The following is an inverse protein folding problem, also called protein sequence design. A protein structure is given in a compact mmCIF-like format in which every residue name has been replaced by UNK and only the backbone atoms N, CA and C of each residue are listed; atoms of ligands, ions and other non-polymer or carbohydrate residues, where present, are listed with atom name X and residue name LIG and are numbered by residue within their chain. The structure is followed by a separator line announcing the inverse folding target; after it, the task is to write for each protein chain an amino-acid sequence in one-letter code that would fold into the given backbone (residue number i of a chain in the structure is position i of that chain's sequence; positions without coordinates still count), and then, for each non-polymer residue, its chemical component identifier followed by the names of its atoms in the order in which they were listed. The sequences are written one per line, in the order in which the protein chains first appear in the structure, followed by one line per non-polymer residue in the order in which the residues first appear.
data_IF_164830595162
#
_entry.id   IF_164830595162
#
_cell.length_a   1.000
_cell.length_b   1.000
_cell.length_c   1.000
_cell.angle_alpha   90.00
_cell.angle_beta   90.00
_cell.angle_gamma   90.00
#
_symmetry.space_group_name_H-M   'P 1'
#
loop_
_entity.id
_entity.type
_entity.pdbx_description
1 polymer ?
#
# COMPACT_ATOMS: atom_id res chain seq x y z
N UNK A 1 3.52 21.96 0.32
CA UNK A 1 2.77 20.27 0.83
C UNK A 1 3.56 19.39 1.72
N UNK A 2 3.07 19.07 2.88
CA UNK A 2 3.64 18.53 3.62
C UNK A 2 3.78 16.63 2.97
N UNK A 3 4.81 16.37 2.16
CA UNK A 3 4.94 15.21 1.84
C UNK A 3 5.37 13.92 3.11
N UNK A 4 4.48 13.11 3.95
CA UNK A 4 4.29 12.63 4.93
C UNK A 4 6.21 11.85 5.08
N UNK A 5 7.17 12.47 5.66
CA UNK A 5 8.07 11.92 5.90
C UNK A 5 8.06 10.60 6.70
N UNK A 6 8.10 9.19 5.51
CA UNK A 6 7.60 7.97 6.28
C UNK A 6 8.66 7.84 7.09
N UNK A 7 9.91 8.13 7.45
CA UNK A 7 10.73 7.75 8.60
C UNK A 7 10.52 8.70 9.37
N UNK A 8 9.11 9.68 9.92
CA UNK A 8 9.17 10.07 11.23
C UNK A 8 7.91 8.98 11.42
N UNK A 9 7.47 8.04 10.83
CA UNK A 9 6.51 7.19 11.00
C UNK A 9 6.95 6.34 12.17
N UNK A 10 6.12 5.68 12.85
CA UNK A 10 6.60 4.63 13.72
C UNK A 10 6.75 3.32 13.28
N UNK A 11 7.43 2.59 13.65
CA UNK A 11 7.12 0.83 13.28
C UNK A 11 5.69 0.47 13.90
N UNK A 12 4.66 -0.17 13.02
CA UNK A 12 3.71 -0.76 13.53
C UNK A 12 3.37 -2.43 13.07
N UNK A 13 2.64 -2.92 13.72
CA UNK A 13 1.79 -4.08 13.30
C UNK A 13 0.93 -4.07 12.80
N UNK A 14 0.09 -2.82 12.26
CA UNK A 14 -1.06 -2.38 12.26
C UNK A 14 -1.43 -3.12 10.52
N UNK A 15 -0.73 -3.82 9.94
CA UNK A 15 -1.19 -4.52 8.43
C UNK A 15 -1.70 -6.00 8.58
N UNK A 16 -1.64 -6.36 9.72
CA UNK A 16 -2.17 -7.69 10.03
C UNK A 16 -3.49 -7.62 10.28
N UNK A 17 -4.14 -6.67 10.58
CA UNK A 17 -5.81 -6.10 10.15
C UNK A 17 -5.96 -5.28 9.16
N UNK A 18 -5.13 -4.89 8.41
CA UNK A 18 -6.05 -3.91 7.29
C UNK A 18 -5.65 -4.52 6.33
N UNK A 19 -6.96 -4.85 5.18
CA UNK A 19 -6.77 -5.54 3.77
C UNK A 19 -6.41 -4.67 2.59
N UNK A 20 -6.20 -5.36 1.70
CA UNK A 20 -5.89 -4.31 0.76
C UNK A 20 -6.82 -3.29 0.38
N UNK A 21 -8.24 -4.10 0.03
CA UNK A 21 -9.32 -3.17 0.16
C UNK A 21 -9.43 -2.30 -1.12
N UNK A 22 -9.14 -2.63 -2.21
CA UNK A 22 -9.01 -2.19 -3.37
C UNK A 22 -10.39 -1.25 -4.02
N UNK A 23 -11.94 -2.32 -3.65
CA UNK A 23 -13.15 -1.68 -4.36
C UNK A 23 -13.56 -0.61 -3.27
N UNK A 24 -13.20 -1.01 -2.21
CA UNK A 24 -13.91 0.22 -1.25
C UNK A 24 -12.63 1.46 -1.15
N UNK A 25 -11.41 1.52 -1.75
CA UNK A 25 -10.09 2.41 -1.83
C UNK A 25 -10.82 3.23 -3.14
N UNK A 26 -11.09 2.57 -3.93
CA UNK A 26 -12.09 2.86 -5.26
C UNK A 26 -13.17 3.75 -4.94
N UNK A 27 -14.00 3.11 -4.51
CA UNK A 27 -15.20 3.30 -4.04
C UNK A 27 -14.79 4.70 -3.29
N UNK A 28 -14.62 4.76 -2.63
CA UNK A 28 -13.59 6.46 -1.28
C UNK A 28 -13.26 7.36 -2.83
N UNK A 29 -12.12 7.02 -3.44
CA UNK A 29 -11.97 7.91 -4.09
C UNK A 29 -13.01 8.36 -5.26
N UNK A 30 -13.72 7.77 -5.64
CA UNK A 30 -14.84 7.75 -6.99
C UNK A 30 -15.66 9.09 -6.26
N UNK A 31 -16.27 8.42 -4.83
CA UNK A 31 -17.47 9.17 -3.75
C UNK A 31 -16.66 10.65 -3.78
N UNK A 32 -15.20 11.01 -3.73
CA UNK A 32 -14.66 12.29 -3.43
C UNK A 32 -14.48 13.12 -4.66
N UNK A 33 -14.27 12.03 -6.17
CA UNK A 33 -14.19 13.18 -7.30
C UNK A 33 -15.60 13.51 -8.00
N UNK A 34 -16.68 13.07 -7.36
CA UNK A 34 -18.25 13.45 -6.95
C UNK A 34 -18.84 14.87 -6.36
N UNK A 35 -17.70 15.21 -5.59
CA UNK A 35 -17.57 16.13 -4.16
C UNK A 35 -18.20 15.90 -3.58
N UNK A 36 -18.20 14.75 -2.84
CA UNK A 36 -18.38 14.43 -1.56
C UNK A 36 -17.19 15.03 -0.83
N UNK A 37 -17.25 15.01 0.74
CA UNK A 37 -16.03 15.08 1.42
C UNK A 37 -16.08 14.21 2.73
N UNK A 38 -14.58 13.96 2.73
CA UNK A 38 -14.26 12.79 3.92
C UNK A 38 -15.32 12.47 5.14
N UNK A 39 -15.61 13.63 5.54
CA UNK A 39 -16.38 13.26 6.42
C UNK A 39 -18.13 13.00 6.35
N UNK A 40 -18.81 13.15 5.05
CA UNK A 40 -19.53 13.04 4.15
C UNK A 40 -19.66 11.27 3.87
N UNK A 41 -18.99 10.97 3.51
CA UNK A 41 -18.46 9.46 2.66
C UNK A 41 -18.23 8.52 4.31
N UNK A 42 -17.25 9.26 5.28
CA UNK A 42 -17.63 8.18 6.79
C UNK A 42 -18.79 8.04 7.10
N UNK A 43 -19.89 9.22 7.23
CA UNK A 43 -21.35 9.28 7.77
C UNK A 43 -22.28 7.80 7.25
N UNK A 44 -21.88 8.23 5.34
CA UNK A 44 -22.91 7.26 4.82
C UNK A 44 -22.02 5.82 5.08
N UNK A 45 -20.80 5.38 5.53
CA UNK A 45 -20.33 4.36 5.80
C UNK A 45 -21.31 3.79 7.16
N UNK A 46 -21.37 4.43 7.98
CA UNK A 46 -21.65 4.55 9.62
C UNK A 46 -23.28 4.17 9.52
N UNK A 47 -23.57 4.94 8.62
CA UNK A 47 -25.49 4.65 8.10
C UNK A 47 -25.93 3.69 7.30
N UNK A 48 -25.28 3.55 6.19
CA UNK A 48 -25.68 2.57 5.04
C UNK A 48 -24.81 1.35 4.63
N UNK A 49 -23.73 1.24 5.42
CA UNK A 49 -22.39 0.31 5.54
C UNK A 49 -21.81 0.72 3.74
N UNK A 50 -21.96 1.25 3.24
CA UNK A 50 -21.30 1.48 2.03
C UNK A 50 -19.94 0.67 1.18
N UNK A 51 -19.14 0.28 2.26
CA UNK A 51 -18.38 -0.44 2.06
C UNK A 51 -19.00 -2.07 2.02
N UNK A 52 -19.72 -2.45 2.50
CA UNK A 52 -20.25 -3.99 2.29
C UNK A 52 -19.17 -4.40 4.03
N UNK A 53 -19.03 -3.76 4.69
CA UNK A 53 -17.98 -4.51 6.18
C UNK A 53 -18.98 -5.49 6.48
N UNK A 54 -18.53 -5.90 7.05
CA UNK A 54 -19.15 -7.70 7.76
C UNK A 54 -19.81 -7.02 8.98
N UNK A 55 -19.14 -5.77 9.90
CA UNK A 55 -19.71 -5.56 11.17
C UNK A 55 -19.46 -4.00 10.95
N UNK A 56 -20.29 -3.51 11.99
CA UNK A 56 -19.72 -1.40 12.02
C UNK A 56 -18.42 -1.06 12.22
N UNK A 57 -17.75 -2.06 13.46
CA UNK A 57 -16.59 -1.48 13.60
C UNK A 57 -15.57 -2.30 13.03
N UNK A 58 -15.47 -2.86 11.91
CA UNK A 58 -14.87 -3.33 10.46
C UNK A 58 -15.17 -2.27 9.93
N UNK A 59 -16.18 -2.05 9.22
CA UNK A 59 -16.87 -0.90 8.59
C UNK A 59 -16.01 0.57 9.04
N UNK A 60 -16.29 1.01 10.09
CA UNK A 60 -15.46 2.24 10.36
C UNK A 60 -14.08 1.86 10.35
N UNK A 61 -13.68 0.91 11.02
CA UNK A 61 -11.79 0.85 10.86
C UNK A 61 -11.61 0.56 9.21
N UNK A 62 -12.10 0.03 8.46
CA UNK A 62 -12.08 -0.14 6.81
C UNK A 62 -12.18 1.46 6.51
N UNK A 63 -12.79 2.24 6.82
CA UNK A 63 -13.11 3.43 5.85
C UNK A 63 -12.04 4.45 6.34
N UNK A 64 -11.79 4.38 8.02
CA UNK A 64 -10.62 5.19 8.26
C UNK A 64 -9.19 4.57 7.65
N UNK A 65 -9.35 3.96 7.39
CA UNK A 65 -7.94 3.10 6.79
C UNK A 65 -7.76 3.57 5.65
N UNK A 66 -8.82 3.53 4.93
CA UNK A 66 -8.72 3.62 3.11
C UNK A 66 -8.88 5.39 2.79
N UNK A 67 -9.63 6.20 4.44
CA UNK A 67 -9.50 7.39 4.33
C UNK A 67 -8.31 8.15 4.41
N UNK A 68 -7.47 7.50 5.32
CA UNK A 68 -5.97 7.85 5.89
C UNK A 68 -5.00 7.61 4.39
N UNK A 69 -5.21 6.11 3.55
CA UNK A 69 -4.30 6.14 2.27
C UNK A 69 -4.34 7.06 1.59
N UNK A 70 -5.67 7.29 1.36
CA UNK A 70 -6.24 8.75 -0.27
C UNK A 70 -5.59 9.69 0.82
N UNK A 71 -5.68 10.14 1.73
CA UNK A 71 -5.17 11.54 2.22
C UNK A 71 -3.57 11.92 2.37
N UNK A 72 -3.16 10.65 2.05
CA UNK A 72 -1.13 10.37 2.23
C UNK A 72 -0.85 10.50 1.05
N UNK A 73 -1.86 10.55 0.30
CA UNK A 73 -1.26 11.11 -1.43
C UNK A 73 -1.49 12.35 -2.00
N UNK A 74 -0.43 13.13 -2.97
CA UNK A 74 -0.55 14.25 -3.34
C UNK A 74 -2.12 14.53 -4.14
N UNK A 75 -2.97 15.77 -3.74
CA UNK A 75 -3.70 16.08 -4.27
C UNK A 75 -3.72 15.81 -6.31
N UNK A 76 -2.66 16.59 -6.83
CA UNK A 76 -2.22 16.23 -7.83
C UNK A 76 -2.61 14.67 -8.07
N UNK A 77 -1.73 13.70 -7.61
CA UNK A 77 -2.61 12.08 -8.21
C UNK A 77 -3.88 11.98 -7.60
N UNK A 78 -3.86 12.18 -6.48
CA UNK A 78 -5.69 12.00 -6.16
C UNK A 78 -6.60 12.12 -7.28
N UNK A 79 -6.65 13.42 -7.75
CA UNK A 79 -7.60 14.10 -9.16
C UNK A 79 -7.34 12.99 -10.14
N UNK A 80 -6.10 12.13 -10.26
CA UNK A 80 -5.94 11.46 -11.60
C UNK A 80 -6.58 10.14 -11.72
N UNK A 81 -7.07 9.69 -10.27
CA UNK A 81 -7.37 8.57 -9.69
C UNK A 81 -8.60 7.59 -10.78
N UNK A 82 -9.43 8.48 -11.40
CA UNK A 82 -10.52 7.59 -12.01
C UNK A 82 -10.01 7.39 -13.59
N UNK A 83 -9.26 8.71 -14.30
CA UNK A 83 -8.63 8.39 -15.08
C UNK A 83 -7.58 7.42 -15.60
N UNK A 84 -6.94 6.86 -14.39
CA UNK A 84 -6.06 5.69 -14.37
C UNK A 84 -6.84 4.59 -14.51
N UNK A 85 -5.68 3.53 -15.61
CA UNK A 85 -6.09 2.69 -15.81
C UNK A 85 -6.31 1.30 -13.94
N UNK A 86 -6.89 0.22 -14.04
CA UNK A 86 -7.20 -0.26 -12.56
C UNK A 86 -5.92 -0.62 -12.19
N UNK A 87 -4.84 -1.43 -13.08
CA UNK A 87 -3.56 -1.46 -12.66
C UNK A 87 -3.12 -0.19 -11.89
N UNK A 88 -2.86 0.79 -12.37
CA UNK A 88 -2.32 2.06 -12.18
C UNK A 88 -3.07 2.69 -10.23
N UNK A 89 -4.55 2.64 -10.54
CA UNK A 89 -5.30 2.45 -9.18
C UNK A 89 -4.84 1.26 -8.62
N UNK A 90 -4.69 0.64 -8.47
CA UNK A 90 -3.62 -0.51 -7.33
C UNK A 90 -2.62 -0.25 -6.87
N UNK A 91 -2.09 0.80 -8.17
CA UNK A 91 -0.73 1.24 -7.72
C UNK A 91 -0.76 2.35 -6.76
N UNK A 92 -1.80 3.13 -7.18
CA UNK A 92 -1.94 4.26 -5.88
C UNK A 92 -2.61 3.92 -4.86
N UNK A 93 -3.08 2.82 -4.56
CA UNK A 93 -3.29 2.03 -3.16
C UNK A 93 -2.03 1.70 -2.41
N UNK A 94 -1.54 0.99 -3.14
CA UNK A 94 0.11 0.53 -2.78
C UNK A 94 0.82 1.58 -2.25
N UNK A 95 0.88 2.59 -2.77
CA UNK A 95 1.26 3.87 -2.96
C UNK A 95 1.14 4.32 -1.12
N UNK A 96 -0.36 4.45 -1.48
CA UNK A 96 -1.02 5.09 0.03
C UNK A 96 -0.81 3.96 1.25
N UNK A 97 -0.45 2.67 1.34
CA UNK A 97 -0.35 2.15 2.18
C UNK A 97 1.51 2.19 2.31
N UNK A 98 2.18 2.49 1.59
CA UNK A 98 3.57 2.83 1.56
C UNK A 98 4.10 4.10 2.55
N UNK A 99 2.96 4.82 2.03
CA UNK A 99 2.85 6.64 2.82
C UNK A 99 2.56 6.17 4.28
N UNK A 100 1.93 5.46 4.51
CA UNK A 100 1.31 5.41 5.91
C UNK A 100 1.20 4.53 6.62
N UNK A 101 2.23 3.27 6.03
CA UNK A 101 2.90 2.26 6.71
C UNK A 101 4.47 2.20 7.04
N UNK A 102 5.61 2.29 7.47
CA UNK A 102 6.96 2.78 7.56
C UNK A 102 7.52 1.05 7.23
N UNK A 103 6.99 0.44 8.18
CA UNK A 103 7.85 -0.77 7.90
C UNK A 103 6.96 -1.68 6.31
N UNK A 104 6.37 -0.72 5.44
CA UNK A 104 5.91 -1.69 4.49
C UNK A 104 6.54 -0.99 3.58
N UNK A 105 6.74 0.16 3.40
CA UNK A 105 7.59 0.86 2.54
C UNK A 105 9.04 0.47 2.81
N UNK A 106 9.48 0.57 4.22
CA UNK A 106 10.92 -0.13 3.93
C UNK A 106 11.20 -1.50 3.45
N UNK A 107 9.98 -2.29 3.80
CA UNK A 107 10.11 -3.61 2.72
C UNK A 107 10.00 -3.78 1.20
N UNK A 108 9.16 -3.22 0.32
CA UNK A 108 8.90 -2.20 -1.01
C UNK A 108 10.10 -1.74 -1.37
N UNK A 109 11.03 -0.91 -0.80
CA UNK A 109 12.71 -0.04 -0.98
C UNK A 109 13.62 -1.50 -0.42
N UNK A 110 13.50 -2.07 0.24
CA UNK A 110 14.85 -3.04 0.43
C UNK A 110 14.41 -4.37 -0.15
N UNK A 111 13.56 -4.77 -0.54
CA UNK A 111 13.13 -6.10 -1.16
C UNK A 111 12.83 -6.21 -2.47
N UNK A 112 11.62 -6.04 -2.25
CA UNK A 112 10.66 -5.41 -3.66
C UNK A 112 11.38 -5.22 -5.10
N UNK A 113 11.89 -3.57 -4.78
CA UNK A 113 12.72 -2.87 -5.39
C UNK A 113 14.38 -3.19 -6.21
N UNK A 114 15.03 -3.81 -4.60
CA UNK A 114 16.08 -4.50 -5.10
C UNK A 114 15.93 -5.94 -6.08
N UNK A 115 14.82 -6.60 -6.10
CA UNK A 115 14.62 -7.46 -6.81
C UNK A 115 14.41 -7.30 -8.12
N UNK A 116 13.74 -6.39 -8.63
CA UNK A 116 13.95 -5.55 -9.91
C UNK A 116 15.37 -5.12 -10.17
N UNK A 117 15.79 -4.57 -9.75
CA UNK A 117 17.34 -4.50 -9.75
C UNK A 117 18.04 -5.62 -10.06
N UNK A 118 18.39 -6.22 -9.08
CA UNK A 118 18.88 -7.70 -9.72
C UNK A 118 18.41 -8.42 -10.69
N UNK A 119 16.83 -8.24 -11.52
CA UNK A 119 16.28 -9.24 -11.98
C UNK A 119 16.31 -11.17 -11.56
N UNK A 120 16.63 -10.96 -10.30
CA UNK A 120 16.66 -12.26 -9.14
C UNK A 120 14.50 -12.23 -8.88
N UNK A 121 13.49 -11.96 -10.35
CA UNK A 121 12.39 -12.00 -9.83
C UNK A 121 11.85 -13.08 -9.18
N UNK A 122 12.19 -13.87 -8.50
CA UNK A 122 11.63 -15.25 -7.87
C UNK A 122 11.25 -14.35 -6.13
N UNK A 123 9.95 -14.95 -6.05
CA UNK A 123 9.35 -14.22 -4.93
C UNK A 123 8.97 -15.56 -3.88
N UNK A 124 9.52 -15.41 -2.77
CA UNK A 124 9.59 -16.38 -1.77
C UNK A 124 8.58 -15.71 0.01
N UNK A 125 8.13 -16.26 0.32
CA UNK A 125 7.62 -16.11 1.78
C UNK A 125 8.94 -15.81 2.50
N UNK A 126 10.02 -16.08 2.26
CA UNK A 126 11.09 -16.01 3.11
C UNK A 126 12.06 -14.75 3.01
N UNK A 127 11.45 -14.21 1.74
CA UNK A 127 12.17 -12.37 1.45
C UNK A 127 11.33 -11.76 2.74
N UNK A 128 10.07 -11.96 2.62
CA UNK A 128 9.71 -11.15 3.92
C UNK A 128 10.25 -11.02 5.12
N UNK A 129 10.15 -12.73 5.74
CA UNK A 129 10.73 -13.26 7.10
C UNK A 129 12.04 -12.53 7.26
N UNK A 130 12.57 -12.76 6.28
CA UNK A 130 14.87 -12.46 6.43
C UNK A 130 14.03 -10.87 6.56
N UNK A 131 13.41 -10.23 5.55
CA UNK A 131 13.42 -8.24 6.03
C UNK A 131 12.59 -8.30 7.37
N UNK A 132 11.64 -8.95 7.89
CA UNK A 132 11.24 -8.94 9.22
C UNK A 132 12.74 -9.25 10.15
N UNK A 133 13.16 -10.06 10.13
CA UNK A 133 14.28 -10.50 10.79
C UNK A 133 14.96 -9.62 10.99
N UNK A 134 15.88 -8.94 9.98
CA UNK A 134 16.97 -8.07 9.67
C UNK A 134 16.30 -6.82 10.36
N UNK A 135 15.00 -6.30 10.21
CA UNK A 135 14.46 -5.63 11.41
C UNK A 135 14.34 -5.24 12.40
N UNK A 136 13.94 -6.88 12.67
CA UNK A 136 14.43 -7.07 14.40
C UNK A 136 15.97 -6.74 15.05
N UNK A 137 16.70 -6.84 14.36
CA UNK A 137 18.49 -6.82 15.00
C UNK A 137 18.36 -5.29 14.93
N UNK A 138 17.53 -4.56 13.99
CA UNK A 138 17.91 -2.74 13.31
C UNK A 138 16.73 -2.14 14.89
N UNK A 139 15.93 -2.58 15.33
CA UNK A 139 14.80 -2.31 15.91
C UNK A 139 14.08 -2.75 17.07
N UNK A 140 13.93 -2.33 17.88
CA UNK A 140 13.15 -3.14 19.10
C UNK A 140 12.40 -2.93 19.23
N UNK A 141 11.42 -2.06 18.62
CA UNK A 141 9.83 -2.11 18.23
C UNK A 141 9.69 -3.19 17.13
N UNK A 142 10.27 -3.63 16.51
CA UNK A 142 10.20 -4.47 15.61
C UNK A 142 10.55 -5.94 15.93
N UNK A 143 11.20 -5.95 16.79
CA UNK A 143 11.95 -7.51 18.41
C UNK A 143 11.09 -7.69 18.65
N UNK A 144 10.43 -6.59 19.27
CA UNK A 144 9.18 -7.12 20.23
C UNK A 144 8.04 -7.75 19.78
N UNK A 145 7.77 -7.18 18.25
CA UNK A 145 6.91 -8.45 17.58
C UNK A 145 7.24 -9.84 18.01
N UNK A 146 5.57 -10.47 18.38
CA UNK A 146 5.74 -12.22 18.19
C UNK A 146 6.12 -12.50 16.68
N UNK A 147 6.35 -13.95 17.17
CA UNK A 147 6.55 -14.28 15.89
C UNK A 147 5.25 -14.93 14.49
N UNK A 148 4.12 -14.98 15.78
CA UNK A 148 3.07 -14.82 15.64
C UNK A 148 2.35 -13.55 14.71
N UNK A 149 2.68 -12.38 14.94
CA UNK A 149 2.54 -11.21 14.41
C UNK A 149 3.20 -11.03 13.19
N UNK A 150 4.62 -11.54 13.24
CA UNK A 150 5.22 -11.66 11.86
C UNK A 150 4.93 -12.23 10.57
N UNK A 151 4.45 -13.71 11.22
CA UNK A 151 3.56 -14.48 10.10
C UNK A 151 2.51 -13.35 9.50
N UNK A 152 2.06 -13.21 10.40
CA UNK A 152 0.59 -12.24 10.07
C UNK A 152 1.18 -11.26 9.13
N UNK A 153 1.85 -10.08 9.21
CA UNK A 153 2.70 -9.37 8.46
C UNK A 153 3.38 -9.97 7.25
N UNK A 154 3.84 -11.12 6.97
CA UNK A 154 4.25 -11.83 5.94
C UNK A 154 3.05 -12.29 5.12
N UNK A 155 1.90 -13.15 5.73
CA UNK A 155 0.64 -13.18 5.05
C UNK A 155 0.09 -11.62 4.32
N UNK A 156 0.11 -10.64 5.29
CA UNK A 156 -0.43 -9.21 4.51
C UNK A 156 0.13 -8.66 3.32
N UNK A 157 1.88 -8.65 3.37
CA UNK A 157 2.37 -8.07 2.45
C UNK A 157 2.43 -8.93 1.51
N UNK A 158 2.64 -10.46 1.40
CA UNK A 158 2.31 -10.88 0.14
C UNK A 158 0.69 -10.72 -0.64
N UNK A 159 -0.61 -10.61 0.79
CA UNK A 159 -1.76 -10.26 -0.05
C UNK A 159 -1.51 -9.14 -1.20
N UNK A 160 -0.57 -7.88 -0.65
CA UNK A 160 -1.03 -6.50 -0.84
C UNK A 160 -0.54 -6.65 -2.15
N UNK A 161 0.59 -7.58 -1.72
CA UNK A 161 1.35 -7.89 -3.45
C UNK A 161 0.83 -8.01 -4.65
N UNK A 162 0.06 -9.72 -4.50
CA UNK A 162 -0.66 -10.60 -5.09
C UNK A 162 -1.98 -9.59 -5.26
N UNK A 163 -3.36 -8.62 -4.62
CA UNK A 163 -3.69 -8.07 -5.23
C UNK A 163 -3.07 -6.98 -5.94
N UNK A 164 -2.33 -6.01 -5.90
CA UNK A 164 -1.43 -4.73 -6.73
C UNK A 164 -1.09 -5.50 -7.86
N UNK A 165 -0.70 -7.00 -8.41
CA UNK A 165 -0.13 -8.07 -9.59
C UNK A 165 1.50 -7.34 -9.49
N UNK A 166 1.84 -7.23 -8.45
CA UNK A 166 3.62 -7.03 -8.26
C UNK A 166 4.25 -8.18 -7.92
N UNK A 167 3.12 -8.91 -7.41
CA UNK A 167 3.58 -10.68 -7.74
C UNK A 167 2.64 -11.27 -8.24
N UNK A 168 3.01 -12.06 -9.37
CA UNK A 168 1.91 -13.38 -9.93
C UNK A 168 2.60 -14.41 -10.00
N UNK A 169 1.48 -15.73 -9.75
CA UNK A 169 2.03 -16.79 -10.57
C UNK A 169 2.35 -17.16 -11.40
N UNK A 170 3.39 -17.88 -11.58
CA UNK A 170 3.91 -18.32 -13.17
C UNK A 170 4.63 -19.48 -13.09
N UNK A 171 4.07 -21.00 -13.60
CA UNK A 171 4.31 -21.95 -13.40
C UNK A 171 4.68 -23.18 -11.89
N UNK A 172 3.70 -22.59 -11.46
CA UNK A 172 3.41 -23.05 -9.54
C UNK A 172 4.98 -22.24 -8.99
N UNK A 173 5.45 -21.43 -9.54
CA UNK A 173 5.88 -20.05 -8.80
C UNK A 173 5.51 -18.18 -8.41
N UNK A 174 6.02 -17.87 -7.14
CA UNK A 174 5.67 -16.47 -7.57
C UNK A 174 6.69 -15.39 -8.10
N UNK A 175 6.13 -14.92 -8.62
CA UNK A 175 6.72 -13.76 -9.53
C UNK A 175 6.64 -12.36 -9.60
N UNK A 176 8.11 -11.46 -9.29
CA UNK A 176 7.44 -10.12 -8.94
C UNK A 176 7.97 -9.54 -10.14
N UNK A 177 6.37 -8.61 -10.63
CA UNK A 177 6.56 -7.61 -11.90
C UNK A 177 6.67 -6.25 -11.56
N UNK A 178 7.73 -5.99 -12.49
CA UNK A 178 7.74 -4.00 -12.42
C UNK A 178 6.55 -3.58 -13.04
N UNK A 179 5.69 -2.94 -12.77
CA UNK A 179 4.19 -2.49 -13.05
C UNK A 179 4.70 -1.14 -14.38
N UNK A 180 3.46 -1.56 -15.20
CA UNK A 180 3.88 -0.24 -16.21
C UNK A 180 2.81 0.93 -15.56
N UNK A 181 3.47 1.96 -15.70
CA UNK A 181 2.60 3.30 -15.17
C UNK A 181 2.19 4.00 -16.17
N UNK A 182 0.92 4.98 -15.89
CA UNK A 182 0.78 5.97 -16.95
C UNK A 182 1.84 6.98 -17.09
N UNK A 183 1.84 7.71 -17.91
CA UNK A 183 2.93 8.52 -18.10
C UNK A 183 2.74 9.92 -17.84
N UNK A 184 1.85 10.36 -17.28
CA UNK A 184 1.43 11.33 -16.80
C UNK A 184 1.67 10.74 -14.81
N UNK A 185 0.84 9.74 -14.57
CA UNK A 185 1.48 9.41 -13.36
C UNK A 185 2.81 9.20 -12.84
N UNK A 186 3.58 8.99 -14.38
CA UNK A 186 4.99 8.71 -13.64
C UNK A 186 5.66 10.17 -13.55
N UNK A 187 5.13 11.23 -14.33
CA UNK A 187 6.05 12.34 -14.27
C UNK A 187 5.39 13.21 -13.00
N UNK A 188 4.29 13.51 -12.50
CA UNK A 188 3.65 13.43 -11.50
C UNK A 188 4.68 13.41 -10.38
N UNK A 189 4.51 11.77 -10.64
CA UNK A 189 5.34 11.31 -9.21
C UNK A 189 6.69 12.11 -9.02
N UNK A 190 8.00 11.85 -10.04
CA UNK A 190 8.85 12.31 -10.47
C UNK A 190 8.72 13.97 -9.80
N UNK A 191 7.66 14.61 -9.90
CA UNK A 191 8.08 16.04 -10.06
C UNK A 191 7.00 16.47 -8.42
N UNK A 192 6.64 15.68 -7.25
CA UNK A 192 6.04 15.89 -6.29
C UNK A 192 7.28 15.31 -4.74
N UNK A 193 8.56 15.08 -5.22
CA UNK A 193 9.28 14.78 -3.90
C UNK A 193 8.62 12.99 -4.03
N UNK A 194 8.18 12.38 -4.75
CA UNK A 194 7.71 11.03 -4.83
C UNK A 194 8.46 10.26 -5.21
N UNK A 195 10.04 10.82 -5.86
CA UNK A 195 10.73 10.15 -6.73
C UNK A 195 10.89 8.69 -5.59
N UNK A 196 11.50 8.72 -4.25
CA UNK A 196 12.08 7.86 -3.51
C UNK A 196 10.94 6.63 -4.17
N UNK A 197 9.41 6.63 -3.68
CA UNK A 197 8.34 5.91 -4.21
C UNK A 197 8.47 5.24 -5.64
N UNK A 198 8.45 6.14 -6.55
CA UNK A 198 8.50 5.80 -7.78
C UNK A 198 9.52 4.70 -8.62
N UNK A 199 10.68 4.89 -7.21
CA UNK A 199 11.80 4.32 -7.63
C UNK A 199 11.25 3.15 -7.76
N UNK A 200 11.02 2.94 -6.88
CA UNK A 200 10.71 1.28 -6.15
C UNK A 200 9.67 0.06 -7.32
N UNK A 201 8.95 1.23 -8.10
CA UNK A 201 8.36 0.66 -9.24
C UNK A 201 8.90 0.54 -9.85
N UNK A 202 10.16 1.79 -10.33
CA UNK A 202 10.72 1.36 -11.77
C UNK A 202 12.39 0.38 -11.61
N UNK A 203 12.23 0.04 -10.27
CA UNK A 203 13.26 -0.93 -9.96
C UNK A 203 14.94 0.18 -10.23
N UNK A 204 14.67 1.61 -9.77
CA UNK A 204 16.15 2.63 -10.21
C UNK A 204 16.39 2.79 -8.12
#
# INVERSE_FOLDING_TARGET
MNIINVNKLKYSAGAVSKGFWFQEFKKYNTLLSEGLKDAEIKKMQEEENILLAPSDDYGKKMINEVSKRTRALPKKISIMFNDLSISDQKILNILGIMMTDRLFFEFMYEIYREKLILGNLNFDNSDIMVFLKNKSEQSEKVANFTSQTKKRLAGAYKTYLKEANLIVEEKGSLVVKKPILDINLEREMKNNGLYPYLRIFLGE
#
